data_IF_775157334576
#
_entry.id   IF_775157334576
#
_cell.length_a   1.000
_cell.length_b   1.000
_cell.length_c   1.000
_cell.angle_alpha   90.00
_cell.angle_beta   90.00
_cell.angle_gamma   90.00
#
_symmetry.space_group_name_H-M   'P 1'
#
loop_
_entity.id
_entity.type
_entity.pdbx_description
1 polymer ?
#
# COMPACT_ATOMS: atom_id res chain seq x y z
N UNK A 1 -14.85 5.14 1.83
CA UNK A 1 -13.59 4.78 1.57
C UNK A 1 -13.21 5.02 3.69
N UNK A 2 -13.03 3.54 3.99
CA UNK A 2 -12.66 3.25 5.77
C UNK A 2 -11.49 2.79 5.38
N UNK A 3 -11.17 3.67 6.52
CA UNK A 3 -9.19 3.46 6.80
C UNK A 3 -8.92 2.50 8.13
N UNK A 4 -8.11 1.26 8.30
CA UNK A 4 -8.14 1.33 9.15
C UNK A 4 -6.82 0.76 9.71
N UNK A 5 -5.84 1.13 10.66
CA UNK A 5 -4.62 1.04 10.79
C UNK A 5 -3.81 -0.06 11.64
N UNK A 6 -2.86 -0.63 11.39
CA UNK A 6 -2.73 -0.93 13.01
C UNK A 6 -1.49 -1.59 13.52
N UNK A 7 -0.37 -0.85 14.34
CA UNK A 7 0.74 -0.40 14.56
C UNK A 7 1.59 -1.47 15.05
N UNK A 8 2.41 -1.94 14.54
CA UNK A 8 3.17 -3.35 14.86
C UNK A 8 4.51 -3.02 15.00
N UNK A 9 4.64 -2.27 17.13
CA UNK A 9 6.26 -1.49 17.05
C UNK A 9 6.36 -0.37 16.45
N UNK A 10 7.48 -0.04 16.47
CA UNK A 10 8.06 1.30 16.61
C UNK A 10 8.31 1.59 14.54
N UNK A 11 8.90 -0.07 14.10
CA UNK A 11 8.95 0.24 12.43
C UNK A 11 7.88 -0.28 11.60
N UNK A 12 7.19 -0.37 12.23
CA UNK A 12 5.62 -0.98 10.79
C UNK A 12 4.13 -0.49 10.80
N UNK A 13 3.87 0.14 10.39
CA UNK A 13 2.24 0.33 10.36
C UNK A 13 1.53 -0.60 8.81
N UNK A 14 0.35 -1.04 8.81
CA UNK A 14 -0.13 -1.61 8.48
C UNK A 14 -2.02 -0.93 8.04
N UNK A 15 -1.75 -0.54 7.21
CA UNK A 15 -3.16 0.19 6.67
C UNK A 15 -4.10 -0.31 5.49
N UNK A 16 -5.40 -0.97 6.02
CA UNK A 16 -6.18 -1.05 5.36
C UNK A 16 -6.95 -0.18 5.03
N UNK A 17 -7.32 -0.25 3.16
CA UNK A 17 -8.28 0.80 2.68
C UNK A 17 -9.40 0.16 2.05
N UNK A 18 -10.46 0.18 2.63
CA UNK A 18 -11.54 -0.21 2.17
C UNK A 18 -12.23 0.41 0.91
N UNK A 19 -12.05 0.37 -0.24
CA UNK A 19 -12.44 1.10 -1.13
C UNK A 19 -13.83 0.85 -1.31
N UNK A 20 -14.50 -0.34 -1.52
CA UNK A 20 -15.93 -0.59 -1.71
C UNK A 20 -15.78 -2.41 -1.16
N UNK A 21 -17.06 -2.81 -1.23
CA UNK A 21 -17.32 -4.18 -1.10
C UNK A 21 -16.27 -5.54 -1.38
N UNK A 22 -15.67 -5.09 -2.37
CA UNK A 22 -15.04 -6.34 -3.29
C UNK A 22 -13.19 -5.79 -3.21
N UNK A 23 -12.84 -4.68 -2.79
CA UNK A 23 -11.85 -3.94 -3.34
C UNK A 23 -11.11 -3.26 -1.75
N UNK A 24 -9.91 -3.91 -1.98
CA UNK A 24 -9.18 -3.86 -0.53
C UNK A 24 -7.86 -3.42 -0.61
N UNK A 25 -7.20 -2.38 -0.55
CA UNK A 25 -5.81 -1.92 -0.79
C UNK A 25 -5.04 -1.99 1.09
N UNK A 26 -3.78 -2.97 0.92
CA UNK A 26 -3.43 -3.35 2.21
C UNK A 26 -2.04 -2.68 2.28
N UNK A 27 -1.99 -1.55 3.14
CA UNK A 27 -0.30 -0.76 2.80
C UNK A 27 0.53 -1.13 4.27
N UNK A 28 1.91 -1.52 3.73
CA UNK A 28 3.16 -1.95 4.94
C UNK A 28 3.69 -0.97 4.79
N UNK A 29 4.13 -0.07 5.82
CA UNK A 29 4.75 1.05 6.07
C UNK A 29 5.83 0.44 7.00
N UNK A 30 6.80 0.70 6.61
CA UNK A 30 8.09 0.71 7.41
C UNK A 30 8.83 2.12 7.64
N UNK A 31 8.99 2.45 8.62
CA UNK A 31 10.14 3.26 9.32
C UNK A 31 11.82 2.82 9.10
N UNK A 32 12.37 3.54 8.42
CA UNK A 32 13.97 3.27 7.81
C UNK A 32 14.73 4.13 8.39
N UNK A 33 16.11 4.72 8.27
CA UNK A 33 17.05 5.41 8.80
C UNK A 33 16.46 6.52 7.87
N UNK A 34 16.61 6.25 6.42
CA UNK A 34 16.18 7.71 5.53
C UNK A 34 14.60 7.91 5.29
N UNK A 35 13.80 7.67 6.18
CA UNK A 35 12.40 8.15 5.82
C UNK A 35 11.49 6.66 5.89
N UNK A 36 10.55 6.70 5.39
CA UNK A 36 9.22 5.72 5.07
C UNK A 36 9.29 4.61 3.68
N UNK A 37 9.45 3.27 3.94
CA UNK A 37 9.44 3.00 2.79
C UNK A 37 7.86 2.33 2.85
N UNK A 38 7.37 1.83 1.72
CA UNK A 38 6.12 1.70 1.98
C UNK A 38 5.66 0.27 0.32
N UNK A 39 4.71 -0.64 0.66
CA UNK A 39 4.41 -1.72 -0.21
C UNK A 39 2.88 -1.66 -0.25
N UNK A 40 2.56 -1.62 -1.04
CA UNK A 40 1.09 -1.63 -1.38
C UNK A 40 0.83 -2.87 -2.10
N UNK A 41 -0.42 -3.68 -1.77
CA UNK A 41 -0.97 -4.58 -2.31
C UNK A 41 -2.95 -4.77 -2.54
N UNK A 42 -3.55 -5.42 -3.45
CA UNK A 42 -4.32 -5.31 -3.23
C UNK A 42 -5.14 -6.69 -3.12
N UNK A 43 -6.58 -6.83 -2.71
CA UNK A 43 -7.11 -7.90 -2.73
C UNK A 43 -7.98 -8.82 -3.74
N UNK A 44 -7.97 -7.68 -4.83
CA UNK A 44 -8.33 -8.53 -6.14
C UNK A 44 -7.88 -10.00 -6.35
N UNK A 45 -8.22 -10.99 -6.56
CA UNK A 45 -7.29 -12.28 -6.75
C UNK A 45 -6.81 -12.43 -7.78
N UNK A 46 -7.29 -11.68 -9.49
CA UNK A 46 -6.25 -11.63 -10.37
C UNK A 46 -5.39 -10.74 -10.62
N UNK A 47 -5.06 -10.17 -9.11
CA UNK A 47 -4.13 -9.59 -9.37
C UNK A 47 -3.31 -9.50 -8.24
N UNK A 48 -3.47 -10.78 -7.16
CA UNK A 48 -2.46 -10.79 -6.12
C UNK A 48 -1.30 -10.70 -5.86
N UNK A 49 -0.78 -11.01 -7.11
CA UNK A 49 0.69 -10.82 -7.60
C UNK A 49 1.54 -9.52 -7.64
N UNK A 50 0.20 -8.94 -7.58
CA UNK A 50 1.06 -7.06 -8.00
C UNK A 50 1.25 -6.30 -6.78
N UNK A 51 2.21 -6.16 -6.22
CA UNK A 51 2.68 -5.28 -5.25
C UNK A 51 3.35 -3.85 -5.65
N UNK A 52 2.64 -2.84 -5.79
CA UNK A 52 3.37 -1.59 -5.47
C UNK A 52 4.27 -1.06 -4.89
N UNK A 53 5.01 -0.10 -4.86
CA UNK A 53 6.16 0.08 -3.82
C UNK A 53 6.18 1.92 -3.71
N UNK A 54 6.77 2.26 -2.54
CA UNK A 54 7.23 3.82 -2.28
C UNK A 54 8.13 4.20 -1.64
N UNK A 55 8.80 5.28 -1.82
CA UNK A 55 10.42 5.62 -0.97
C UNK A 55 9.66 6.83 -0.67
N UNK A 56 10.01 7.53 0.48
CA UNK A 56 9.88 8.95 0.64
C UNK A 56 10.34 9.08 2.26
N UNK A 57 10.51 10.72 2.24
CA UNK A 57 11.00 11.13 3.97
C UNK A 57 9.69 11.07 4.44
N UNK A 58 8.60 11.27 3.92
CA UNK A 58 7.65 11.19 4.30
C UNK A 58 6.58 10.45 4.20
N UNK A 59 5.98 9.82 5.33
CA UNK A 59 5.10 8.72 5.93
C UNK A 59 3.78 8.49 4.53
N UNK A 60 3.13 9.97 4.74
CA UNK A 60 1.58 9.86 3.60
C UNK A 60 2.44 9.72 2.28
N UNK A 61 3.55 10.61 1.56
CA UNK A 61 4.44 10.46 0.43
C UNK A 61 4.70 8.82 -0.07
N UNK A 62 5.01 8.26 0.61
CA UNK A 62 5.67 7.25 0.53
C UNK A 62 4.62 6.17 0.48
N UNK A 63 3.23 6.40 1.32
CA UNK A 63 1.61 5.46 0.85
C UNK A 63 1.59 5.46 -0.34
N UNK A 64 1.24 6.83 -1.06
CA UNK A 64 0.61 7.65 -2.08
C UNK A 64 1.51 7.33 -3.15
N UNK A 65 2.61 6.90 -3.29
CA UNK A 65 3.82 7.04 -4.29
C UNK A 65 3.46 4.79 -4.11
N UNK A 66 2.98 4.12 -3.47
CA UNK A 66 3.21 2.73 -3.66
C UNK A 66 1.77 2.34 -3.95
N UNK A 67 0.71 3.08 -3.54
CA UNK A 67 -0.55 3.43 -4.23
C UNK A 67 -0.83 3.32 -5.51
N UNK A 68 0.00 4.66 -5.90
CA UNK A 68 0.12 4.78 -7.60
C UNK A 68 0.84 3.90 -8.22
N UNK A 69 1.86 3.21 -7.85
CA UNK A 69 2.33 2.39 -8.34
C UNK A 69 1.74 0.90 -8.68
N UNK A 70 1.31 0.51 -7.51
CA UNK A 70 0.34 -0.53 -8.08
C UNK A 70 -0.92 -0.64 -9.00
N UNK A 71 -1.46 0.81 -8.40
CA UNK A 71 -2.67 1.41 -9.40
C UNK A 71 -2.02 1.49 -10.83
N UNK A 72 -0.90 1.75 -11.36
CA UNK A 72 0.09 1.70 -12.69
C UNK A 72 -0.09 -0.07 -13.06
N UNK A 73 0.52 -0.50 -12.46
CA UNK A 73 0.52 -2.10 -12.27
C UNK A 73 -0.77 -3.01 -12.89
N UNK A 74 -1.59 -2.71 -12.22
CA UNK A 74 -3.03 -2.79 -12.31
C UNK A 74 -3.38 -2.60 -13.88
N UNK A 75 -3.53 -1.71 -14.30
CA UNK A 75 -3.34 -0.93 -15.48
C UNK A 75 -2.63 -1.52 -16.53
N UNK A 76 -1.85 -1.94 -16.39
CA UNK A 76 -0.87 -2.18 -17.39
C UNK A 76 -0.97 -4.08 -17.20
N UNK A 77 -1.79 -4.79 -16.31
CA UNK A 77 -2.11 -6.22 -16.38
C UNK A 77 -3.51 -6.25 -16.03
N UNK A 78 -4.51 -5.74 -16.82
CA UNK A 78 -5.94 -6.12 -16.82
C UNK A 78 -6.13 -7.82 -17.36
N UNK A 79 -6.25 -7.78 -15.84
CA UNK A 79 -6.96 -9.41 -15.36
C UNK A 79 -7.85 -10.32 -16.20
#
# INVERSE_FOLDING_TARGET
MRIVSEIYGEELEIRKMYIDNSFTIIVEIFTVPEGYKSFARNSFLHHGDLSGSGFHENKEESVNLAINDLYTLMEEFPG
#
